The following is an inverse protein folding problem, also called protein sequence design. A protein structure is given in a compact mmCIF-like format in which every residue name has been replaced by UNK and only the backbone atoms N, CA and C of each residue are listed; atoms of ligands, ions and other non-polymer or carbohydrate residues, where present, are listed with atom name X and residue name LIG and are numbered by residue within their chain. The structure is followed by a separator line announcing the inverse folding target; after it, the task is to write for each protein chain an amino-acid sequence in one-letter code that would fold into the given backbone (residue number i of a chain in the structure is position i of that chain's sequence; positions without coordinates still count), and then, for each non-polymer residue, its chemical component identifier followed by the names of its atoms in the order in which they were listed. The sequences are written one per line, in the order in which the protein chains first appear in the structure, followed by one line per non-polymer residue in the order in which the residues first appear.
data_IF_264256508924
#
_entry.id   IF_264256508924
#
_cell.length_a   1.000
_cell.length_b   1.000
_cell.length_c   1.000
_cell.angle_alpha   90.00
_cell.angle_beta   90.00
_cell.angle_gamma   90.00
#
_symmetry.space_group_name_H-M   'P 1'
#
loop_
_entity.id
_entity.type
_entity.pdbx_description
1 polymer ?
#
# COMPACT_ATOMS: atom_id res chain seq x y z
N UNK A 1 17.60 51.33 5.73
CA UNK A 1 17.98 50.04 6.60
C UNK A 1 16.91 49.24 6.50
N UNK A 2 16.68 47.68 5.87
CA UNK A 2 15.92 46.57 5.73
C UNK A 2 16.47 45.82 6.87
N UNK A 3 15.37 44.75 6.66
CA UNK A 3 15.13 43.74 7.93
C UNK A 3 14.76 43.72 9.72
N UNK A 4 13.66 43.39 10.45
CA UNK A 4 12.75 42.53 9.76
C UNK A 4 13.18 40.66 9.09
N UNK A 5 14.23 40.38 9.86
CA UNK A 5 14.19 38.56 9.48
C UNK A 5 13.80 38.26 10.59
N UNK A 6 12.45 37.52 9.81
CA UNK A 6 11.61 36.57 9.97
C UNK A 6 12.44 35.11 11.50
N UNK A 7 11.67 35.59 12.59
CA UNK A 7 11.77 34.19 13.42
C UNK A 7 11.07 33.33 12.42
N UNK A 8 11.82 32.52 11.62
CA UNK A 8 11.41 31.35 10.96
C UNK A 8 10.51 30.57 11.70
N UNK A 9 9.25 30.31 11.40
CA UNK A 9 8.27 28.96 11.58
C UNK A 9 9.25 27.94 11.48
N UNK A 10 9.65 27.20 12.39
CA UNK A 10 9.89 25.58 12.44
C UNK A 10 8.68 25.10 11.58
N UNK A 11 8.59 24.83 10.11
CA UNK A 11 7.81 24.00 9.72
C UNK A 11 7.62 22.93 10.28
N UNK A 12 6.16 22.96 11.17
CA UNK A 12 6.09 21.23 11.94
C UNK A 12 6.36 20.17 10.42
N UNK A 13 7.46 19.71 10.28
CA UNK A 13 7.56 18.53 9.14
C UNK A 13 6.75 17.48 9.40
N UNK A 14 5.60 17.73 8.56
CA UNK A 14 4.71 16.43 8.64
C UNK A 14 5.31 15.03 8.01
N UNK A 15 5.38 14.46 8.90
CA UNK A 15 6.14 13.13 8.83
C UNK A 15 5.07 12.26 7.42
N UNK A 16 5.02 12.63 6.38
CA UNK A 16 4.21 11.96 5.75
C UNK A 16 4.68 10.05 6.03
N UNK A 17 4.01 9.69 6.59
CA UNK A 17 4.32 8.02 6.80
C UNK A 17 3.70 7.28 5.09
N UNK A 18 2.94 7.83 4.82
CA UNK A 18 2.41 7.77 3.48
C UNK A 18 2.41 8.70 2.41
N UNK A 19 3.16 9.22 1.97
CA UNK A 19 3.47 10.08 0.39
C UNK A 19 2.14 9.10 -0.30
N UNK A 20 1.79 10.51 -0.82
CA UNK A 20 0.32 10.06 -2.01
C UNK A 20 1.15 10.17 -2.95
N UNK A 21 2.31 9.58 -3.59
CA UNK A 21 2.87 9.36 -4.76
C UNK A 21 3.44 8.35 -5.25
N UNK A 22 2.67 7.83 -6.58
CA UNK A 22 2.70 6.55 -7.41
C UNK A 22 4.03 5.96 -7.03
N UNK A 23 5.18 6.52 -7.02
CA UNK A 23 6.47 6.17 -6.50
C UNK A 23 7.04 5.61 -4.93
N UNK A 24 5.86 6.16 -3.88
CA UNK A 24 5.55 5.75 -2.88
C UNK A 24 5.08 4.53 -3.05
N UNK A 25 3.84 4.18 -3.43
CA UNK A 25 3.48 2.87 -3.51
C UNK A 25 4.27 2.11 -4.41
N UNK A 26 4.53 2.04 -5.31
CA UNK A 26 5.66 1.54 -6.10
C UNK A 26 6.98 0.74 -5.07
N UNK A 27 7.38 1.52 -4.53
CA UNK A 27 8.75 1.11 -3.30
C UNK A 27 7.73 -0.08 -2.35
N UNK A 28 6.97 0.39 -1.69
CA UNK A 28 6.21 -0.65 -1.14
C UNK A 28 6.04 -1.93 -1.58
N UNK A 29 5.13 -1.29 -3.24
CA UNK A 29 5.04 -3.37 -3.91
C UNK A 29 6.28 -3.30 -4.19
N UNK A 30 7.46 -3.15 -4.18
CA UNK A 30 8.72 -3.65 -4.61
C UNK A 30 8.95 -4.43 -3.29
N UNK A 31 8.56 -4.05 -1.59
CA UNK A 31 8.84 -4.29 -0.70
C UNK A 31 7.87 -5.39 -0.43
N UNK A 32 7.02 -6.05 -1.40
CA UNK A 32 6.11 -6.97 -0.62
C UNK A 32 7.09 -8.50 -0.74
N UNK A 33 6.81 -9.20 0.55
CA UNK A 33 7.35 -10.66 1.06
C UNK A 33 5.67 -11.15 1.29
N UNK A 34 5.00 -11.74 0.19
CA UNK A 34 4.19 -12.55 0.21
C UNK A 34 3.83 -13.80 1.34
N UNK A 35 5.47 -14.65 1.61
CA UNK A 35 5.30 -15.80 2.07
C UNK A 35 5.63 -15.56 3.98
N UNK A 36 6.09 -14.03 3.93
CA UNK A 36 5.74 -13.57 5.08
C UNK A 36 4.72 -12.82 5.86
N UNK A 37 4.35 -12.72 4.56
CA UNK A 37 2.94 -12.00 5.13
C UNK A 37 1.71 -13.25 5.19
N UNK A 38 1.86 -13.66 4.39
CA UNK A 38 0.75 -15.37 4.42
C UNK A 38 0.68 -15.50 6.10
N UNK A 39 2.08 -16.21 6.57
CA UNK A 39 2.66 -16.36 8.25
C UNK A 39 1.98 -15.49 9.31
N UNK A 40 2.08 -14.15 8.61
CA UNK A 40 2.02 -13.19 9.33
C UNK A 40 0.74 -12.17 9.65
N UNK A 41 0.07 -12.13 8.79
CA UNK A 41 -1.09 -11.51 8.38
C UNK A 41 -2.04 -10.60 9.15
N UNK A 42 -2.49 -11.52 10.39
CA UNK A 42 -3.21 -10.93 11.55
C UNK A 42 -2.37 -11.11 12.86
N UNK A 43 -1.23 -10.93 12.98
CA UNK A 43 -0.25 -10.17 13.92
C UNK A 43 0.02 -8.87 13.72
N UNK A 44 -0.21 -8.07 14.81
CA UNK A 44 0.05 -6.40 14.67
C UNK A 44 1.29 -5.90 14.21
N UNK A 45 2.18 -7.04 14.23
CA UNK A 45 3.90 -6.56 13.81
C UNK A 45 4.09 -7.28 12.71
N UNK A 46 3.11 -8.14 12.16
CA UNK A 46 3.51 -8.93 11.17
C UNK A 46 3.90 -8.20 9.69
N UNK A 47 4.21 -8.89 9.20
CA UNK A 47 4.46 -8.14 7.45
C UNK A 47 3.40 -7.81 6.52
N UNK A 48 2.54 -6.82 6.97
CA UNK A 48 1.60 -6.29 6.35
C UNK A 48 2.31 -5.13 5.03
N UNK A 49 1.59 -5.45 4.34
CA UNK A 49 2.36 -4.85 2.72
C UNK A 49 2.04 -3.22 2.97
N UNK A 50 1.25 -2.40 3.38
CA UNK A 50 1.25 -1.19 3.49
C UNK A 50 0.89 -0.40 2.31
N UNK A 51 -0.44 -1.34 1.86
CA UNK A 51 -0.41 -0.87 0.41
C UNK A 51 -1.77 -0.19 0.11
N UNK A 52 -2.71 -0.72 0.96
CA UNK A 52 -4.15 -0.34 1.27
C UNK A 52 -4.24 1.24 0.79
N UNK A 53 -3.52 1.72 1.71
CA UNK A 53 -4.05 3.66 1.24
C UNK A 53 -3.69 3.92 -0.19
N UNK A 54 -2.59 3.01 -0.57
CA UNK A 54 -2.35 3.40 -2.41
C UNK A 54 -3.16 2.87 -3.00
N UNK A 55 -3.89 1.45 -2.94
CA UNK A 55 -4.99 0.95 -3.91
C UNK A 55 -6.31 1.38 -3.37
N UNK A 56 -6.56 2.07 -2.49
CA UNK A 56 -7.81 2.91 -1.94
C UNK A 56 -7.91 3.96 -2.90
N UNK A 57 -6.62 4.92 -3.18
CA UNK A 57 -6.91 5.92 -4.05
C UNK A 57 -6.30 5.91 -5.21
N UNK A 58 -6.22 4.37 -5.76
CA UNK A 58 -5.80 4.50 -7.03
C UNK A 58 -4.67 4.95 -8.03
N UNK A 59 -3.45 4.81 -6.90
CA UNK A 59 -2.22 4.79 -7.13
C UNK A 59 -1.84 3.73 -7.42
N UNK A 60 -1.64 2.25 -7.61
CA UNK A 60 -1.60 1.17 -7.89
C UNK A 60 -3.58 0.17 -8.31
N UNK A 61 -3.26 -0.25 -8.95
CA UNK A 61 -4.97 -1.57 -8.91
C UNK A 61 -4.21 -2.69 -8.81
N UNK A 62 -5.27 -3.40 -8.40
CA UNK A 62 -4.95 -5.14 -7.85
C UNK A 62 -4.27 -5.73 -8.88
N UNK A 63 -4.91 -5.92 -10.23
CA UNK A 63 -4.10 -6.65 -11.30
C UNK A 63 -2.95 -6.49 -11.74
N UNK A 64 -1.90 -4.98 -11.12
CA UNK A 64 -1.04 -4.70 -10.78
C UNK A 64 0.11 -5.24 -9.86
N UNK A 65 -0.86 -4.88 -8.89
CA UNK A 65 -0.22 -5.40 -7.76
C UNK A 65 0.24 -6.89 -8.00
N UNK A 66 -0.57 -7.92 -8.49
CA UNK A 66 -0.46 -9.31 -8.15
C UNK A 66 0.40 -9.36 -9.22
N UNK A 67 0.70 -9.05 -10.18
CA UNK A 67 1.66 -9.06 -11.64
C UNK A 67 2.90 -8.82 -11.30
N UNK A 68 3.05 -7.71 -10.12
CA UNK A 68 4.51 -7.21 -10.27
C UNK A 68 5.11 -8.17 -9.12
N UNK A 69 4.15 -9.06 -7.81
CA UNK A 69 4.33 -9.55 -6.80
C UNK A 69 4.79 -11.56 -7.50
N UNK A 70 3.66 -11.62 -8.68
CA UNK A 70 3.81 -12.62 -9.07
C UNK A 70 5.29 -12.83 -10.08
N UNK A 71 5.74 -11.80 -10.82
CA UNK A 71 7.06 -11.79 -11.26
C UNK A 71 8.22 -11.58 -10.29
N UNK A 72 8.29 -11.62 -9.02
CA UNK A 72 9.57 -11.99 -7.96
C UNK A 72 9.02 -13.06 -7.46
N UNK A 73 8.07 -14.12 -6.91
CA UNK A 73 7.53 -14.71 -6.00
C UNK A 73 6.64 -15.56 -6.56
N UNK A 74 7.02 -16.90 -6.84
CA UNK A 74 5.83 -17.79 -7.21
C UNK A 74 4.30 -18.07 -6.13
N UNK A 75 3.56 -17.65 -7.02
CA UNK A 75 2.13 -17.97 -6.32
C UNK A 75 1.14 -18.46 -6.41
N UNK A 76 0.60 -19.45 -6.16
CA UNK A 76 -0.19 -20.18 -6.25
C UNK A 76 -1.24 -19.81 -6.13
N UNK A 77 -2.58 -19.87 -6.63
CA UNK A 77 -4.14 -19.08 -6.94
C UNK A 77 -4.97 -19.44 -5.38
N UNK A 78 -4.44 -20.23 -4.61
CA UNK A 78 -4.94 -20.46 -3.23
C UNK A 78 -3.62 -19.82 -2.07
N UNK A 79 -2.70 -18.97 -2.76
CA UNK A 79 -1.97 -18.51 -2.28
C UNK A 79 -2.73 -17.80 -1.04
N UNK A 80 -2.10 -17.29 0.26
CA UNK A 80 -3.32 -16.24 0.80
C UNK A 80 -2.94 -15.04 0.74
N UNK A 81 -1.65 -14.09 0.12
CA UNK A 81 -1.82 -13.05 -0.55
C UNK A 81 -2.76 -12.95 -1.53
N UNK A 82 -2.77 -13.91 -2.68
CA UNK A 82 -3.88 -13.83 -3.49
C UNK A 82 -5.38 -13.76 -3.39
N UNK A 83 -5.85 -14.86 -1.94
CA UNK A 83 -6.93 -14.22 -1.90
C UNK A 83 -7.20 -12.89 -1.18
N UNK A 84 -6.35 -12.30 -0.42
CA UNK A 84 -6.71 -11.39 0.51
C UNK A 84 -6.85 -10.13 -0.77
N UNK A 85 -6.00 -10.20 -2.36
CA UNK A 85 -6.73 -9.48 -2.88
C UNK A 85 -8.04 -9.59 -4.24
N UNK A 86 -8.44 -10.89 -3.87
CA UNK A 86 -9.51 -11.35 -4.31
C UNK A 86 -10.62 -10.67 -3.59
N UNK A 87 -10.64 -11.13 -2.19
CA UNK A 87 -11.29 -10.67 -1.05
C UNK A 87 -11.70 -8.90 -1.51
N UNK A 88 -10.91 -8.06 -1.41
CA UNK A 88 -11.04 -6.60 -1.65
C UNK A 88 -11.41 -6.08 -2.96
N UNK A 89 -11.08 -7.23 -3.94
CA UNK A 89 -11.91 -7.03 -5.36
C UNK A 89 -13.39 -7.34 -5.33
N UNK A 90 -13.79 -8.33 -4.32
CA UNK A 90 -14.96 -8.83 -4.41
C UNK A 90 -15.91 -7.66 -3.50
N UNK A 91 -15.23 -7.47 -1.65
CA UNK A 91 -16.02 -6.34 -1.89
C UNK A 91 -15.95 -4.63 -2.27
N UNK A 92 -14.97 -5.09 -2.98
CA UNK A 92 -15.32 -3.66 -4.09
C UNK A 92 -16.42 -3.88 -4.64
N UNK A 93 -16.48 -4.66 -4.93
CA UNK A 93 -17.40 -4.80 -6.97
C UNK A 93 -19.07 -5.02 -5.96
N UNK A 94 -18.84 -6.10 -4.93
CA UNK A 94 -20.43 -5.64 -3.81
C UNK A 94 -20.92 -4.17 -3.87
N UNK A 95 -20.06 -3.97 -3.19
CA UNK A 95 -20.19 -2.22 -3.08
C UNK A 95 -20.50 -1.04 -4.28
N UNK A 96 -20.00 -1.30 -5.32
CA UNK A 96 -20.47 -1.03 -6.46
C UNK A 96 -22.04 -1.06 -7.27
N UNK A 97 -22.44 -2.44 -7.09
CA UNK A 97 -24.12 -3.12 -7.19
C UNK A 97 -25.05 -2.45 -5.91
N UNK A 98 -24.41 -2.97 -4.72
CA UNK A 98 -25.38 -3.10 -3.82
C UNK A 98 -25.64 -1.64 -2.81
N UNK A 99 -24.38 -1.09 -2.69
CA UNK A 99 -24.84 0.35 -2.03
C UNK A 99 -23.78 -0.02 -0.60
#
# INVERSE_FOLDING_TARGET
MVQLAARMMNPMTFHNTFPPTRDAALARLAAVRPTDYARSRNAIEGAVTQLSPYITHGFVNLPEVLANVSAKHQLDVQHKFVFELGWREFFRHVWEHRG
#
